data_IF_526485129113
#
_entry.id   IF_526485129113
#
_cell.length_a   1.000
_cell.length_b   1.000
_cell.length_c   1.000
_cell.angle_alpha   90.00
_cell.angle_beta   90.00
_cell.angle_gamma   90.00
#
_symmetry.space_group_name_H-M   'P 1'
#
loop_
_entity.id
_entity.type
_entity.pdbx_description
1 polymer ?
#
# COMPACT_ATOMS: atom_id res chain seq x y z
N UNK A 1 -9.88 -3.43 14.11
CA UNK A 1 -10.44 -1.97 13.50
C UNK A 1 -11.29 -1.48 13.37
N UNK A 2 -10.88 -0.64 13.28
CA UNK A 2 -12.05 0.60 13.24
C UNK A 2 -13.07 0.70 12.68
N UNK A 3 -14.11 0.28 12.41
CA UNK A 3 -15.30 0.37 11.55
C UNK A 3 -16.33 1.13 11.98
N UNK A 4 -16.73 1.50 11.57
CA UNK A 4 -18.15 2.41 11.27
C UNK A 4 -18.01 3.94 11.31
N UNK A 5 -18.26 5.06 11.54
CA UNK A 5 -18.19 6.69 11.83
C UNK A 5 -16.87 7.01 12.41
N UNK A 6 -15.79 6.25 12.93
CA UNK A 6 -14.62 6.77 13.42
C UNK A 6 -13.58 5.97 12.40
N UNK A 7 -13.83 5.47 10.89
CA UNK A 7 -12.86 5.33 9.64
C UNK A 7 -12.29 6.52 9.36
N UNK A 8 -11.22 6.53 8.75
CA UNK A 8 -10.52 7.59 8.41
C UNK A 8 -10.76 7.64 7.09
N UNK A 9 -10.02 8.44 6.33
CA UNK A 9 -9.98 8.83 4.62
C UNK A 9 -9.58 7.28 4.18
N UNK A 10 -8.66 6.51 4.75
CA UNK A 10 -8.32 5.64 3.66
C UNK A 10 -8.51 4.22 3.74
N UNK A 11 -9.18 4.12 4.69
CA UNK A 11 -10.01 2.97 5.10
C UNK A 11 -11.58 3.50 4.18
N UNK A 12 -12.01 4.35 4.19
CA UNK A 12 -13.07 4.88 3.06
C UNK A 12 -12.87 4.70 1.75
N UNK A 13 -12.18 5.38 1.33
CA UNK A 13 -11.28 5.21 -0.28
C UNK A 13 -10.78 3.89 -0.63
N UNK A 14 -10.90 3.09 -0.03
CA UNK A 14 -10.56 1.52 -0.39
C UNK A 14 -11.45 0.73 -0.71
N UNK A 15 -12.78 1.23 0.10
CA UNK A 15 -14.00 0.61 0.23
C UNK A 15 -14.84 1.71 -1.60
N UNK A 16 -14.46 2.47 -1.14
CA UNK A 16 -15.49 3.17 -2.47
C UNK A 16 -14.65 3.07 -3.80
N UNK A 17 -13.31 2.80 -3.77
CA UNK A 17 -13.04 2.02 -4.98
C UNK A 17 -13.33 1.19 -5.28
N UNK A 18 -13.66 -0.19 -4.55
CA UNK A 18 -13.97 -1.28 -4.54
C UNK A 18 -15.65 -1.64 -5.37
N UNK A 19 -16.16 -0.44 -4.44
CA UNK A 19 -17.74 -0.43 -5.49
C UNK A 19 -17.64 -0.17 -6.46
N UNK A 20 -16.80 1.24 -6.93
CA UNK A 20 -16.71 1.95 -8.22
C UNK A 20 -16.12 0.72 -9.09
N UNK A 21 -15.48 -0.22 -8.65
CA UNK A 21 -15.11 -1.33 -9.57
C UNK A 21 -16.06 -2.15 -9.99
N UNK A 22 -16.18 -2.54 -8.51
CA UNK A 22 -17.83 -3.62 -8.72
C UNK A 22 -18.30 -2.82 -10.03
N UNK A 23 -19.42 -1.81 -9.72
CA UNK A 23 -20.34 -1.34 -10.44
C UNK A 23 -19.80 -1.29 -12.19
N UNK A 24 -18.41 -0.13 -12.52
CA UNK A 24 -18.03 -0.80 -13.74
C UNK A 24 -18.05 -2.13 -14.36
N UNK A 25 -17.33 -2.59 -13.73
CA UNK A 25 -17.16 -4.26 -14.29
C UNK A 25 -18.83 -4.89 -14.42
N UNK A 26 -19.74 -4.86 -13.63
CA UNK A 26 -21.02 -4.94 -14.12
C UNK A 26 -21.49 -4.73 -15.33
N UNK A 27 -21.34 -3.42 -15.70
CA UNK A 27 -21.40 -2.98 -17.28
C UNK A 27 -20.76 -3.85 -18.41
N UNK A 28 -19.72 -5.12 -18.12
CA UNK A 28 -18.95 -6.00 -18.94
C UNK A 28 -18.15 -4.88 -20.28
N UNK A 29 -17.90 -3.60 -19.60
CA UNK A 29 -17.04 -2.63 -20.48
C UNK A 29 -15.77 -2.79 -20.04
N UNK A 30 -15.04 -3.30 -18.90
CA UNK A 30 -14.40 -3.09 -18.46
C UNK A 30 -13.69 -3.71 -17.24
N UNK A 31 -12.40 -4.30 -17.27
CA UNK A 31 -11.79 -5.34 -16.60
C UNK A 31 -10.68 -4.33 -15.63
N UNK A 32 -10.89 -4.37 -14.25
CA UNK A 32 -9.61 -4.02 -13.30
C UNK A 32 -8.85 -4.89 -12.52
N UNK A 33 -7.76 -4.45 -12.69
CA UNK A 33 -6.59 -5.16 -11.84
C UNK A 33 -6.47 -3.98 -10.58
N UNK A 34 -6.02 -4.54 -9.20
CA UNK A 34 -6.06 -3.51 -8.29
C UNK A 34 -5.17 -3.92 -7.59
N UNK A 35 -3.95 -3.13 -7.50
CA UNK A 35 -2.71 -3.65 -6.69
C UNK A 35 -2.47 -2.63 -5.61
N UNK A 36 -1.87 -2.99 -4.48
CA UNK A 36 -1.32 -1.87 -3.42
C UNK A 36 0.29 -2.48 -3.22
N UNK A 37 0.42 -1.06 -2.99
CA UNK A 37 2.19 -1.21 -2.42
C UNK A 37 2.24 -0.28 -1.22
N UNK A 38 2.70 -0.42 -0.13
CA UNK A 38 2.94 0.54 1.23
C UNK A 38 4.13 0.79 1.13
N UNK A 39 4.59 2.17 1.59
CA UNK A 39 6.05 2.61 2.07
C UNK A 39 5.72 3.51 3.05
N UNK A 40 7.29 3.44 3.78
CA UNK A 40 7.92 4.89 4.45
C UNK A 40 8.90 5.02 4.41
N UNK A 41 8.96 7.05 4.33
CA UNK A 41 9.87 7.63 3.93
C UNK A 41 10.81 7.90 5.13
N UNK A 42 11.79 7.33 5.72
CA UNK A 42 12.11 8.06 7.29
C UNK A 42 13.98 8.00 7.17
N UNK A 43 14.74 9.17 7.51
CA UNK A 43 15.80 9.77 7.66
C UNK A 43 16.54 9.54 5.72
N UNK A 44 15.89 9.89 4.75
CA UNK A 44 16.19 9.69 3.55
C UNK A 44 16.46 8.72 3.02
N UNK A 45 15.14 7.32 3.46
CA UNK A 45 15.52 6.09 3.21
C UNK A 45 13.81 5.46 2.87
N UNK A 46 13.94 4.91 1.90
CA UNK A 46 12.28 4.24 1.68
C UNK A 46 12.37 2.85 2.24
N UNK A 47 11.29 2.70 2.96
CA UNK A 47 11.27 1.07 3.53
C UNK A 47 9.76 1.11 3.11
N UNK A 48 9.74 -1.01 2.75
CA UNK A 48 8.64 -1.12 2.79
C UNK A 48 8.07 -1.75 3.49
N UNK A 49 6.63 -1.14 3.92
CA UNK A 49 5.63 -1.73 5.08
C UNK A 49 4.98 -2.80 4.72
N UNK A 50 5.18 -3.69 3.63
CA UNK A 50 4.68 -4.66 3.62
C UNK A 50 5.34 -6.03 3.13
N UNK A 51 6.68 -5.84 3.47
CA UNK A 51 7.70 -6.88 3.08
C UNK A 51 8.97 -7.03 4.75
N UNK A 52 8.14 -7.75 5.53
CA UNK A 52 9.09 -8.35 7.03
C UNK A 52 10.55 -8.22 7.02
N UNK A 53 11.21 -8.38 5.60
CA UNK A 53 12.49 -8.98 5.54
C UNK A 53 13.10 -7.44 5.84
N UNK A 54 12.34 -5.94 4.91
CA UNK A 54 13.06 -4.78 4.92
C UNK A 54 12.41 -4.50 6.21
N UNK A 55 11.54 -4.96 7.05
CA UNK A 55 11.00 -3.98 8.70
C UNK A 55 12.56 -4.56 9.27
N UNK A 56 12.98 -5.23 9.28
CA UNK A 56 14.29 -5.24 10.50
C UNK A 56 15.24 -4.40 9.67
N UNK A 57 15.54 -4.03 8.71
CA UNK A 57 16.38 -2.69 8.22
C UNK A 57 16.12 -1.64 8.84
N UNK A 58 14.71 -1.02 8.90
CA UNK A 58 14.16 0.10 9.44
C UNK A 58 14.76 -0.14 10.53
N UNK A 59 15.02 -1.22 11.71
CA UNK A 59 15.34 -0.69 12.83
C UNK A 59 16.82 -0.97 13.20
N UNK A 60 17.28 -1.65 12.25
CA UNK A 60 19.30 -1.95 12.57
C UNK A 60 19.54 -0.82 11.21
N UNK A 61 19.54 0.32 10.96
CA UNK A 61 19.76 1.29 9.75
C UNK A 61 20.18 0.67 8.73
N UNK A 62 19.50 -0.58 8.40
CA UNK A 62 20.12 -1.46 7.08
C UNK A 62 19.74 0.03 5.81
N UNK A 63 20.24 -0.99 4.29
CA UNK A 63 19.84 -0.06 3.49
C UNK A 63 18.39 0.37 2.66
N UNK A 64 17.93 1.21 2.66
CA UNK A 64 16.52 1.87 2.25
C UNK A 64 16.59 1.04 0.77
N UNK A 65 15.76 0.70 0.02
CA UNK A 65 15.03 0.40 -1.07
C UNK A 65 15.40 1.65 -1.93
N UNK A 66 15.94 1.35 -3.44
CA UNK A 66 16.44 2.89 -4.14
C UNK A 66 15.51 3.31 -4.83
N UNK A 67 15.53 4.83 -5.22
CA UNK A 67 14.70 4.96 -5.45
C UNK A 67 15.37 5.56 -7.58
N UNK A 68 14.48 4.83 -8.47
CA UNK A 68 14.96 5.29 -10.02
C UNK A 68 14.12 6.40 -10.67
N UNK A 69 14.88 6.74 -11.40
CA UNK A 69 14.44 7.71 -12.55
C UNK A 69 14.00 6.84 -13.70
N UNK A 70 12.71 6.74 -14.38
CA UNK A 70 12.24 6.12 -15.09
C UNK A 70 11.39 7.31 -16.51
N UNK A 71 12.02 7.38 -17.23
CA UNK A 71 11.50 8.48 -18.43
C UNK A 71 10.97 10.02 -17.43
N UNK A 72 10.03 9.44 -17.15
CA UNK A 72 9.00 10.68 -16.64
C UNK A 72 8.72 10.63 -15.06
N UNK A 73 8.75 9.44 -14.15
CA UNK A 73 8.33 9.25 -13.26
C UNK A 73 9.48 8.39 -12.60
N UNK A 74 9.52 8.88 -11.07
CA UNK A 74 10.19 7.95 -9.80
C UNK A 74 10.06 6.82 -9.65
N UNK A 75 10.65 5.86 -9.45
CA UNK A 75 10.47 4.18 -9.59
C UNK A 75 11.16 3.94 -7.88
N UNK A 76 10.03 3.07 -7.49
CA UNK A 76 10.76 2.49 -6.14
C UNK A 76 11.44 1.12 -6.57
N UNK A 77 12.50 0.85 -6.15
CA UNK A 77 12.97 -0.40 -7.09
C UNK A 77 12.70 -1.79 -5.93
N UNK A 78 11.99 -2.94 -6.18
CA UNK A 78 11.89 -3.84 -5.06
C UNK A 78 11.00 -3.74 -4.40
N UNK A 79 10.19 -2.54 -4.58
CA UNK A 79 8.19 -1.86 -3.65
C UNK A 79 8.19 -3.55 -4.14
N UNK A 80 7.12 -3.92 -2.85
CA UNK A 80 6.40 -5.09 -2.79
C UNK A 80 5.21 -4.79 -3.32
N UNK A 81 4.60 -4.88 -4.76
CA UNK A 81 3.17 -5.03 -5.03
C UNK A 81 2.10 -5.93 -4.39
N UNK A 82 1.11 -6.19 -4.20
CA UNK A 82 0.39 -7.02 -4.10
C UNK A 82 -0.94 -6.82 -5.04
N UNK A 83 -1.27 -8.09 -5.46
CA UNK A 83 -2.96 -7.80 -6.63
C UNK A 83 -3.41 -8.71 -5.83
N UNK A 84 -4.65 -7.20 -5.35
CA UNK A 84 -5.88 -7.46 -4.20
C UNK A 84 -7.26 -7.67 -4.77
N UNK A 85 -8.12 -8.35 -4.53
CA UNK A 85 -9.43 -9.19 -5.00
C UNK A 85 -9.87 -8.38 -4.46
N UNK A 86 -10.16 -7.47 -3.41
CA UNK A 86 -11.36 -7.09 -2.43
C UNK A 86 -10.49 -6.16 -0.99
N UNK A 87 -11.48 -5.43 -1.13
CA UNK A 87 -11.43 -4.30 0.19
C UNK A 87 -10.51 -4.80 1.07
N UNK A 88 -11.32 -5.93 1.38
CA UNK A 88 -10.61 -6.84 2.61
C UNK A 88 -9.22 -6.94 2.70
N UNK A 89 -8.88 -7.25 1.26
CA UNK A 89 -7.66 -7.37 1.09
C UNK A 89 -6.25 -6.48 1.33
N UNK A 90 -6.65 -5.20 0.67
CA UNK A 90 -6.04 -4.18 1.06
C UNK A 90 -6.20 -3.29 2.23
N UNK A 91 -6.99 -3.61 2.87
CA UNK A 91 -7.47 -3.00 4.43
C UNK A 91 -6.50 -4.01 5.57
N UNK A 92 -6.43 -5.16 5.01
CA UNK A 92 -5.32 -6.27 5.81
C UNK A 92 -4.05 -5.99 5.65
N UNK A 93 -3.47 -5.32 4.61
CA UNK A 93 -2.21 -4.61 4.21
C UNK A 93 -1.94 -3.15 5.10
N UNK A 94 -3.19 -2.46 4.77
CA UNK A 94 -3.30 -1.43 5.35
C UNK A 94 -2.92 -1.21 7.03
N UNK A 95 -3.60 -2.41 7.87
CA UNK A 95 -3.28 -2.59 9.25
C UNK A 95 -2.15 -3.51 9.53
N UNK A 96 -1.48 -4.11 8.03
CA UNK A 96 -0.17 -4.54 8.71
C UNK A 96 0.80 -3.72 8.45
N UNK A 97 0.82 -2.81 7.85
CA UNK A 97 1.92 -0.95 7.58
C UNK A 97 1.62 -0.65 8.34
N UNK A 98 0.50 -0.12 9.14
CA UNK A 98 0.13 0.70 10.18
C UNK A 98 1.07 0.07 11.36
N UNK A 99 1.01 -1.04 11.37
CA UNK A 99 1.70 -2.34 12.89
C UNK A 99 3.36 -1.77 12.43
N UNK A 100 3.66 -1.70 11.02
CA UNK A 100 5.45 -1.54 10.69
C UNK A 100 5.75 -0.11 11.43
N UNK A 101 5.05 0.45 10.86
CA UNK A 101 5.24 1.93 10.72
C UNK A 101 6.45 2.35 11.69
N UNK A 102 7.55 3.09 12.13
CA UNK A 102 7.97 4.10 12.50
C UNK A 102 7.88 5.30 13.05
N UNK A 103 6.98 4.75 14.68
CA UNK A 103 6.78 6.06 15.56
C UNK A 103 7.57 6.99 16.28
N UNK A 104 8.08 8.29 16.15
CA UNK A 104 8.49 8.37 16.79
C UNK A 104 8.09 8.80 18.30
#
# INVERSE_FOLDING_TARGET
VEAGEQEGIVPRSIRLLFEMVKQESGTGRKKFTVYCSYLQVYKERVYDLLNKSHLKRLVTDGPGLKLKWNKDHFQVENLYTFECRSAEDILALYHFGIKNKVVA
#
